data_IF_054011649691
#
_entry.id   IF_054011649691
#
_cell.length_a   1.000
_cell.length_b   1.000
_cell.length_c   1.000
_cell.angle_alpha   90.00
_cell.angle_beta   90.00
_cell.angle_gamma   90.00
#
_symmetry.space_group_name_H-M   'P 1'
#
loop_
_entity.id
_entity.type
_entity.pdbx_description
1 polymer ?
#
# COMPACT_ATOMS: atom_id res chain seq x y z
N UNK A 1 12.52 -50.61 -0.88
CA UNK A 1 12.08 -50.75 -2.72
C UNK A 1 12.84 -49.28 -3.18
N UNK A 2 13.80 -48.72 -3.91
CA UNK A 2 14.47 -48.33 -4.59
C UNK A 2 13.91 -47.41 -5.21
N UNK A 3 14.42 -46.25 -5.56
CA UNK A 3 14.07 -45.09 -6.97
C UNK A 3 12.89 -44.86 -7.15
N UNK A 4 12.87 -43.43 -8.01
CA UNK A 4 14.29 -42.48 -7.97
C UNK A 4 13.71 -41.08 -7.57
N UNK A 5 14.66 -40.10 -7.35
CA UNK A 5 14.93 -38.63 -7.41
C UNK A 5 14.68 -38.14 -9.29
N UNK A 6 13.99 -37.44 -9.23
CA UNK A 6 14.40 -36.39 -10.44
C UNK A 6 14.41 -34.82 -10.33
N UNK A 7 15.92 -34.63 -10.91
CA UNK A 7 16.46 -33.27 -10.65
C UNK A 7 15.56 -32.63 -12.45
N UNK A 8 15.44 -32.06 -12.26
CA UNK A 8 15.31 -30.56 -13.39
C UNK A 8 16.27 -29.55 -13.32
N UNK A 9 17.39 -29.30 -14.31
CA UNK A 9 18.00 -28.05 -14.10
C UNK A 9 17.37 -26.71 -15.16
N UNK A 10 18.39 -26.25 -15.24
CA UNK A 10 18.59 -25.01 -16.38
C UNK A 10 17.19 -24.13 -16.55
N UNK A 11 17.16 -22.82 -16.53
CA UNK A 11 18.16 -22.13 -17.15
C UNK A 11 17.70 -20.71 -16.53
N UNK A 12 18.58 -19.36 -15.99
CA UNK A 12 19.76 -19.03 -16.66
C UNK A 12 19.14 -17.66 -17.75
N UNK A 13 19.19 -16.77 -17.70
CA UNK A 13 18.85 -15.11 -18.03
C UNK A 13 19.76 -13.98 -16.75
N UNK A 14 20.78 -13.77 -17.10
CA UNK A 14 21.27 -12.61 -17.09
C UNK A 14 20.83 -11.63 -18.10
N UNK A 15 20.64 -9.94 -17.37
CA UNK A 15 20.71 -8.91 -18.37
C UNK A 15 21.32 -7.79 -17.46
N UNK A 16 22.47 -7.47 -18.62
CA UNK A 16 22.95 -6.61 -18.18
C UNK A 16 22.35 -4.82 -18.52
N UNK A 17 22.43 -4.26 -17.63
CA UNK A 17 22.42 -2.76 -18.42
C UNK A 17 23.16 -1.59 -17.80
N UNK A 18 24.03 -1.09 -18.74
CA UNK A 18 25.26 -0.39 -18.44
C UNK A 18 25.15 1.07 -17.84
N UNK A 19 26.86 1.16 -17.18
CA UNK A 19 26.90 2.52 -16.94
C UNK A 19 27.20 3.53 -17.95
N UNK A 20 26.91 4.67 -17.53
CA UNK A 20 27.20 5.78 -18.77
C UNK A 20 28.00 6.74 -17.39
N UNK A 21 29.25 7.29 -17.29
CA UNK A 21 29.99 8.03 -16.99
C UNK A 21 30.57 8.65 -17.88
N UNK A 22 30.17 10.52 -16.84
CA UNK A 22 30.33 11.63 -17.99
C UNK A 22 32.20 12.12 -17.16
N UNK A 23 32.99 11.83 -17.35
CA UNK A 23 34.14 12.57 -17.08
C UNK A 23 34.17 13.69 -18.71
N UNK A 24 34.03 15.00 -18.03
CA UNK A 24 34.70 16.34 -19.01
C UNK A 24 35.32 16.92 -17.88
N UNK A 25 36.80 17.17 -17.78
CA UNK A 25 37.74 17.90 -17.30
C UNK A 25 37.82 19.01 -18.28
N UNK A 26 38.02 20.79 -17.78
CA UNK A 26 38.19 21.40 -18.88
C UNK A 26 38.69 22.75 -17.57
N UNK A 27 39.65 23.08 -16.95
CA UNK A 27 40.07 24.41 -16.62
C UNK A 27 40.97 24.85 -17.99
N UNK A 28 40.81 26.58 -17.74
CA UNK A 28 41.74 27.14 -18.47
C UNK A 28 41.51 28.64 -17.83
N UNK A 29 42.02 29.30 -16.74
CA UNK A 29 42.56 30.62 -16.45
C UNK A 29 43.32 31.12 -17.72
N UNK A 30 42.43 32.65 -18.25
CA UNK A 30 43.10 33.29 -19.19
C UNK A 30 43.05 34.94 -18.66
N UNK A 31 43.82 35.73 -18.05
CA UNK A 31 44.10 36.60 -17.79
C UNK A 31 43.50 37.70 -18.20
N UNK A 32 42.45 38.70 -18.11
CA UNK A 32 43.03 40.28 -19.03
C UNK A 32 41.71 41.24 -18.24
N UNK A 33 42.76 41.94 -17.76
CA UNK A 33 42.30 43.10 -17.33
C UNK A 33 41.03 43.88 -17.34
N UNK A 34 40.88 44.16 -15.69
CA UNK A 34 39.49 44.92 -15.63
C UNK A 34 39.05 46.17 -16.28
N UNK A 35 38.01 45.62 -16.88
CA UNK A 35 36.95 47.07 -17.57
C UNK A 35 35.60 47.39 -16.98
N UNK A 36 35.82 48.13 -15.80
CA UNK A 36 34.18 48.64 -15.38
C UNK A 36 33.13 48.71 -16.12
N UNK A 37 32.36 47.50 -15.81
CA UNK A 37 31.14 47.61 -16.01
C UNK A 37 30.19 48.07 -15.64
N UNK A 38 28.93 49.11 -15.95
CA UNK A 38 28.08 49.91 -16.01
C UNK A 38 26.90 49.03 -14.97
N UNK A 39 26.24 49.56 -13.52
CA UNK A 39 25.25 48.54 -13.34
C UNK A 39 24.22 48.28 -13.58
N UNK A 40 24.49 46.31 -14.01
CA UNK A 40 23.00 46.07 -14.85
C UNK A 40 21.93 46.11 -13.77
N UNK A 41 20.54 46.70 -14.72
CA UNK A 41 19.47 46.46 -14.31
C UNK A 41 18.92 45.30 -13.34
N UNK A 42 18.12 44.92 -12.53
CA UNK A 42 18.00 43.68 -12.01
C UNK A 42 16.52 43.39 -12.80
N UNK A 43 16.73 41.69 -13.06
CA UNK A 43 15.83 41.23 -13.62
C UNK A 43 14.35 41.34 -13.23
N UNK A 44 13.47 42.04 -14.07
CA UNK A 44 12.21 41.66 -13.13
C UNK A 44 11.53 40.77 -12.58
N UNK A 45 10.87 40.68 -11.15
CA UNK A 45 10.87 39.61 -10.43
C UNK A 45 9.79 38.96 -10.97
N UNK A 46 10.49 37.86 -11.13
CA UNK A 46 9.74 36.55 -11.76
C UNK A 46 8.20 36.78 -11.26
N UNK A 47 7.06 36.36 -12.17
CA UNK A 47 5.69 35.69 -11.28
C UNK A 47 5.46 34.72 -10.33
N UNK A 48 5.36 35.30 -9.12
CA UNK A 48 4.92 34.06 -8.43
C UNK A 48 4.98 32.48 -8.69
N UNK A 49 4.84 31.31 -8.54
CA UNK A 49 4.56 30.02 -8.78
C UNK A 49 2.88 30.13 -8.42
N UNK A 50 2.24 29.31 -9.55
CA UNK A 50 0.93 29.44 -9.39
C UNK A 50 0.33 28.65 -8.16
N UNK A 51 -0.56 29.07 -7.08
CA UNK A 51 -0.63 28.02 -6.18
C UNK A 51 -0.84 26.74 -6.37
N UNK A 52 -0.32 25.89 -6.31
CA UNK A 52 -0.61 24.50 -6.64
C UNK A 52 -2.49 24.35 -6.19
N UNK A 53 -2.61 23.33 -7.15
CA UNK A 53 -4.16 22.83 -7.01
C UNK A 53 -4.64 22.90 -5.48
N UNK A 54 -6.20 23.15 -5.22
CA UNK A 54 -6.12 22.81 -3.46
C UNK A 54 -6.71 21.20 -3.55
N UNK A 55 -6.59 20.28 -2.42
CA UNK A 55 -6.18 19.02 -2.77
C UNK A 55 -7.29 18.80 -3.01
N UNK A 56 -8.17 17.45 -3.93
CA UNK A 56 -9.43 17.19 -3.91
C UNK A 56 -9.89 16.79 -2.30
N UNK A 57 -11.00 17.19 -2.35
CA UNK A 57 -11.58 16.82 -0.97
C UNK A 57 -11.92 15.66 -0.28
N UNK A 58 -10.77 15.08 0.43
CA UNK A 58 -10.51 13.81 1.07
C UNK A 58 -11.50 13.54 2.50
N UNK A 59 -12.37 12.18 1.94
CA UNK A 59 -13.27 12.36 3.27
C UNK A 59 -12.57 11.32 3.78
N UNK A 60 -12.52 11.29 5.04
CA UNK A 60 -11.36 10.36 6.33
C UNK A 60 -12.41 8.79 6.24
N UNK A 61 -11.44 7.89 6.58
CA UNK A 61 -12.15 6.54 6.26
C UNK A 61 -11.63 5.76 7.70
N UNK A 62 -10.62 5.88 7.93
CA UNK A 62 -10.15 5.18 9.56
C UNK A 62 -8.70 6.42 9.19
N UNK A 63 -8.56 6.43 10.83
CA UNK A 63 -7.01 7.30 10.98
C UNK A 63 -6.81 6.15 12.26
N UNK A 64 -5.94 5.75 12.49
CA UNK A 64 -5.09 4.82 13.60
C UNK A 64 -5.40 5.90 15.14
N UNK A 65 -5.63 5.55 16.21
CA UNK A 65 -4.85 6.17 17.00
C UNK A 65 -4.24 5.15 18.23
N UNK A 66 -3.88 5.60 19.45
CA UNK A 66 -3.14 5.33 20.66
C UNK A 66 -3.84 3.72 20.65
N UNK A 67 -4.97 3.38 20.01
CA UNK A 67 -5.99 2.22 20.63
C UNK A 67 -6.04 1.38 19.48
N UNK A 68 -7.12 0.43 19.82
CA UNK A 68 -8.13 -0.28 18.77
C UNK A 68 -8.74 0.13 18.30
N UNK A 69 -9.12 1.48 18.21
CA UNK A 69 -10.18 2.29 17.63
C UNK A 69 -9.08 3.43 16.66
N UNK A 70 -10.44 3.69 15.76
CA UNK A 70 -9.97 4.85 14.65
C UNK A 70 -10.30 6.24 14.98
N UNK A 71 -10.08 7.48 14.81
CA UNK A 71 -10.69 8.70 15.07
C UNK A 71 -12.15 8.64 14.35
N UNK A 72 -12.76 8.23 13.28
CA UNK A 72 -13.21 7.70 12.66
C UNK A 72 -14.97 6.70 13.44
N UNK A 73 -14.33 6.05 14.70
CA UNK A 73 -15.53 5.69 15.50
C UNK A 73 -15.42 4.36 14.74
N UNK A 74 -14.37 3.67 14.07
CA UNK A 74 -14.06 2.71 13.70
C UNK A 74 -13.50 1.56 14.31
N UNK A 75 -13.32 0.19 14.36
CA UNK A 75 -12.31 -0.43 14.92
C UNK A 75 -10.99 -0.69 13.88
N UNK A 76 -9.96 -1.34 14.52
CA UNK A 76 -8.97 -1.96 13.85
C UNK A 76 -8.76 -2.79 14.71
N UNK A 77 -8.24 -4.30 13.60
CA UNK A 77 -8.53 -5.27 14.10
C UNK A 77 -6.94 -6.23 13.17
N UNK A 78 -6.37 -7.34 14.14
CA UNK A 78 -5.35 -7.75 13.17
C UNK A 78 -5.73 -9.06 13.15
N UNK A 79 -5.26 -10.03 12.27
CA UNK A 79 -5.52 -11.28 12.24
C UNK A 79 -3.83 -11.83 11.06
N UNK A 80 -3.75 -13.03 11.56
CA UNK A 80 -2.72 -13.80 11.02
C UNK A 80 -3.19 -15.11 10.51
N UNK A 81 -2.40 -15.26 9.42
CA UNK A 81 -3.17 -16.91 8.78
C UNK A 81 -1.85 -17.50 8.42
N UNK A 82 -1.75 -18.88 8.43
CA UNK A 82 -0.91 -19.51 7.84
C UNK A 82 -1.55 -21.16 7.61
N UNK A 83 -1.01 -21.75 6.56
CA UNK A 83 -1.84 -23.28 6.38
C UNK A 83 -0.77 -24.07 7.25
N UNK A 84 0.16 -23.39 8.14
CA UNK A 84 1.23 -24.99 9.42
C UNK A 84 0.95 -23.46 10.36
N UNK A 85 0.26 -23.75 10.83
CA UNK A 85 -0.32 -22.41 12.35
C UNK A 85 0.76 -22.82 13.32
N UNK A 86 1.49 -23.98 13.21
CA UNK A 86 2.70 -24.42 14.04
C UNK A 86 4.25 -23.66 13.72
N UNK A 87 4.57 -23.41 12.44
CA UNK A 87 5.39 -22.06 11.92
C UNK A 87 5.27 -20.69 11.42
N UNK A 88 4.24 -20.46 11.90
CA UNK A 88 3.83 -19.35 12.53
C UNK A 88 4.11 -18.81 13.53
N UNK A 89 4.92 -17.52 13.68
CA UNK A 89 5.13 -17.16 15.39
C UNK A 89 4.17 -15.28 15.27
N UNK A 90 3.17 -14.89 16.07
CA UNK A 90 2.51 -14.36 16.09
C UNK A 90 3.86 -12.60 16.71
N UNK A 91 3.97 -11.56 16.07
CA UNK A 91 4.48 -10.54 16.82
C UNK A 91 3.84 -9.75 17.77
N UNK A 92 4.07 -8.93 18.04
CA UNK A 92 3.70 -7.34 18.92
C UNK A 92 2.82 -6.48 17.80
N UNK A 93 1.24 -6.48 18.11
CA UNK A 93 0.93 -5.43 17.55
C UNK A 93 1.07 -4.00 18.27
N UNK A 94 1.30 -3.07 17.63
CA UNK A 94 1.95 -1.29 17.86
C UNK A 94 1.07 -0.58 17.63
N UNK A 95 0.23 -0.13 18.54
CA UNK A 95 -1.28 1.23 17.96
C UNK A 95 -0.15 2.53 18.46
N UNK A 96 -0.17 3.59 17.37
CA UNK A 96 -0.33 4.84 17.71
C UNK A 96 -1.04 6.01 17.02
N UNK A 97 -1.14 6.57 17.32
CA UNK A 97 -1.35 7.91 16.55
C UNK A 97 -1.27 7.93 15.19
N UNK A 98 -1.73 8.12 14.06
CA UNK A 98 -1.84 7.99 12.92
C UNK A 98 -0.96 6.48 12.21
N UNK A 99 -0.58 5.57 12.96
CA UNK A 99 -0.65 4.31 12.14
C UNK A 99 -0.57 3.19 13.46
N UNK A 100 -0.92 2.41 12.80
CA UNK A 100 -0.71 0.87 13.57
C UNK A 100 -0.02 -0.02 12.77
N UNK A 101 1.13 -1.07 13.45
CA UNK A 101 2.00 -1.82 12.85
C UNK A 101 1.22 -3.38 13.49
N UNK A 102 1.89 -4.30 12.78
CA UNK A 102 1.88 -5.35 12.77
C UNK A 102 2.68 -6.77 12.02
N UNK A 103 3.04 -7.42 13.09
CA UNK A 103 4.41 -8.69 12.17
C UNK A 103 3.88 -10.17 12.50
N UNK A 104 4.45 -10.93 11.63
CA UNK A 104 4.45 -12.00 12.13
C UNK A 104 5.98 -12.65 11.79
N UNK A 105 6.61 -14.22 11.82
CA UNK A 105 7.79 -14.67 11.52
C UNK A 105 7.10 -16.28 11.08
N UNK A 106 7.89 -16.69 10.15
CA UNK A 106 7.62 -17.45 9.31
C UNK A 106 8.87 -18.38 9.28
N UNK A 107 9.13 -19.78 9.45
CA UNK A 107 10.32 -20.53 10.04
C UNK A 107 10.29 -21.47 8.57
N UNK A 108 9.45 -21.70 7.79
CA UNK A 108 9.38 -22.50 6.80
C UNK A 108 8.07 -21.89 5.22
N UNK A 109 8.59 -22.58 4.68
CA UNK A 109 7.73 -22.50 3.33
C UNK A 109 6.29 -23.02 3.34
N UNK A 110 5.64 -22.13 2.91
CA UNK A 110 3.93 -21.74 3.14
C UNK A 110 3.48 -21.49 1.86
N UNK A 111 2.42 -22.13 1.82
CA UNK A 111 1.35 -21.96 0.48
C UNK A 111 0.68 -20.89 0.61
N UNK A 112 0.26 -20.23 1.88
CA UNK A 112 -0.70 -19.36 2.12
C UNK A 112 -0.07 -19.08 3.73
N UNK A 113 0.10 -17.79 4.17
CA UNK A 113 0.81 -17.39 5.42
C UNK A 113 0.73 -15.89 5.34
N UNK A 114 0.62 -14.96 6.42
CA UNK A 114 0.81 -13.65 6.24
C UNK A 114 0.12 -13.07 7.56
N UNK A 115 0.59 -11.52 7.51
CA UNK A 115 -0.38 -10.41 8.70
C UNK A 115 -1.27 -9.54 7.98
N UNK A 116 -2.21 -9.24 8.77
CA UNK A 116 -3.12 -9.22 7.98
C UNK A 116 -3.68 -7.79 9.41
N UNK A 117 -3.55 -5.95 8.78
CA UNK A 117 -4.72 -5.39 9.61
C UNK A 117 -6.07 -5.46 8.68
N UNK A 118 -7.04 -4.76 9.70
CA UNK A 118 -8.15 -4.68 9.18
C UNK A 118 -8.94 -3.48 10.13
N UNK A 119 -9.12 -2.61 8.78
CA UNK A 119 -9.87 -1.53 9.36
C UNK A 119 -11.04 -1.24 9.10
N UNK A 120 -12.04 -1.07 10.30
CA UNK A 120 -13.51 -1.04 9.86
C UNK A 120 -13.91 0.35 9.19
N UNK A 121 -14.61 0.42 8.64
CA UNK A 121 -15.84 1.31 8.30
C UNK A 121 -16.10 2.36 9.33
N UNK A 122 -15.93 3.81 9.50
CA UNK A 122 -17.25 4.68 10.36
C UNK A 122 -17.87 3.96 11.26
N UNK A 123 -18.04 4.24 12.25
CA UNK A 123 -18.80 4.01 13.50
C UNK A 123 -19.33 2.10 13.29
N UNK A 124 -18.16 1.42 12.29
CA UNK A 124 -18.26 -0.05 13.14
C UNK A 124 -17.28 -0.70 13.59
N UNK A 125 -17.55 -2.03 14.12
CA UNK A 125 -16.80 -2.66 14.81
C UNK A 125 -16.66 -4.15 14.95
N UNK A 126 -16.97 -4.23 13.88
CA UNK A 126 -16.83 -5.77 13.08
C UNK A 126 -18.50 -6.43 13.72
N UNK A 127 -19.21 -6.31 14.45
CA UNK A 127 -20.14 -7.00 14.65
C UNK A 127 -21.60 -6.24 14.67
N UNK A 128 -23.12 -6.74 14.34
CA UNK A 128 -23.72 -5.90 14.25
C UNK A 128 -24.46 -5.24 15.45
N UNK A 129 -24.96 -3.93 15.02
CA UNK A 129 -25.51 -3.23 13.51
C UNK A 129 -24.45 -2.63 12.93
N UNK A 130 -24.19 -3.47 11.15
CA UNK A 130 -23.08 -2.68 10.23
C UNK A 130 -24.00 -1.82 9.45
N UNK A 131 -23.03 -0.45 9.75
CA UNK A 131 -23.14 0.74 8.78
C UNK A 131 -22.04 0.64 7.49
N UNK A 132 -22.32 0.17 6.39
CA UNK A 132 -21.25 0.58 5.43
C UNK A 132 -21.26 1.79 4.84
N UNK A 133 -19.72 2.02 4.18
CA UNK A 133 -19.58 3.35 4.01
C UNK A 133 -19.85 3.48 2.40
N UNK A 134 -20.63 4.16 2.07
CA UNK A 134 -20.87 4.80 0.88
C UNK A 134 -19.65 5.29 0.25
N UNK A 135 -19.01 4.62 -0.83
CA UNK A 135 -17.34 5.05 -1.68
C UNK A 135 -18.02 5.43 -2.94
N UNK A 136 -19.13 5.38 -3.43
CA UNK A 136 -19.78 5.29 -4.65
C UNK A 136 -19.11 6.48 -5.79
N UNK A 137 -19.10 7.83 -5.22
CA UNK A 137 -18.89 8.59 -5.72
C UNK A 137 -17.44 9.14 -5.51
N UNK A 138 -16.42 8.39 -4.72
CA UNK A 138 -14.92 8.86 -5.00
C UNK A 138 -14.46 7.76 -6.31
N UNK A 139 -13.04 8.59 -6.81
CA UNK A 139 -12.26 7.93 -7.59
C UNK A 139 -11.25 7.23 -7.52
N UNK A 140 -10.80 7.74 -6.26
CA UNK A 140 -9.39 7.21 -5.63
C UNK A 140 -9.52 6.76 -4.27
N UNK A 141 -8.79 6.00 -3.47
CA UNK A 141 -8.77 5.21 -2.14
C UNK A 141 -7.28 6.26 -2.05
N UNK A 142 -7.51 6.94 -0.65
CA UNK A 142 -5.50 6.97 -0.63
C UNK A 142 -5.62 6.12 0.75
N UNK A 143 -4.39 6.17 0.94
CA UNK A 143 -3.62 4.65 2.03
C UNK A 143 -2.17 4.93 2.41
N UNK A 144 -1.73 5.09 3.64
CA UNK A 144 -0.33 5.75 4.22
C UNK A 144 -0.26 3.71 4.52
N UNK A 145 1.14 4.14 3.93
CA UNK A 145 1.55 2.41 4.13
C UNK A 145 2.97 2.15 4.70
N UNK A 146 3.46 1.10 4.83
CA UNK A 146 4.94 0.73 5.10
C UNK A 146 5.37 -0.62 5.45
N UNK A 147 6.39 -1.03 5.06
CA UNK A 147 6.82 -2.03 5.79
C UNK A 147 8.29 -2.44 6.10
N UNK A 148 8.70 -2.82 7.09
CA UNK A 148 10.09 -2.98 7.01
C UNK A 148 11.30 -3.01 6.47
N UNK A 149 10.92 -4.00 5.26
CA UNK A 149 11.46 -4.50 4.06
C UNK A 149 10.61 -3.79 2.48
N UNK A 150 11.34 -4.10 1.66
CA UNK A 150 10.81 -3.67 0.44
C UNK A 150 9.65 -4.83 0.40
N UNK A 151 8.07 -4.67 0.09
CA UNK A 151 7.36 -5.16 -0.02
C UNK A 151 5.86 -5.22 -0.98
N UNK A 152 5.40 -6.31 -1.32
CA UNK A 152 4.09 -6.12 -1.83
C UNK A 152 2.86 -6.28 -1.38
N UNK A 153 1.96 -5.16 -0.04
CA UNK A 153 1.01 -5.27 0.20
C UNK A 153 -0.10 -5.30 -1.06
N UNK A 154 -0.94 -6.74 -0.48
CA UNK A 154 -2.84 -6.61 -0.94
C UNK A 154 -3.32 -5.62 0.07
N UNK A 155 -4.27 -4.75 -0.65
CA UNK A 155 -5.08 -4.02 -0.17
C UNK A 155 -6.56 -4.70 -0.52
N UNK A 156 -7.01 -4.87 0.11
CA UNK A 156 -8.99 -5.64 -0.19
C UNK A 156 -9.97 -4.55 0.36
N UNK A 157 -11.10 -4.22 -0.68
CA UNK A 157 -12.01 -3.58 -0.39
C UNK A 157 -13.08 -4.77 0.38
N UNK A 158 -13.67 -5.03 1.38
CA UNK A 158 -14.38 -5.38 1.83
C UNK A 158 -15.76 -5.05 1.81
N UNK A 159 -17.13 -5.71 1.23
CA UNK A 159 -17.95 -5.06 1.30
C UNK A 159 -18.56 -5.79 2.14
N UNK A 160 -20.28 -5.22 2.66
CA UNK A 160 -20.85 -5.96 3.80
C UNK A 160 -22.27 -6.16 2.81
N UNK A 161 -23.14 -6.86 2.45
CA UNK A 161 -22.60 -8.42 2.70
C UNK A 161 -21.49 -8.74 1.33
N UNK A 162 -20.56 -9.42 2.12
CA UNK A 162 -19.49 -10.31 1.82
C UNK A 162 -20.07 -11.22 0.66
N UNK A 163 -19.54 -11.17 -0.89
CA UNK A 163 -20.11 -12.04 -1.70
C UNK A 163 -19.65 -13.84 -1.53
N UNK A 164 -20.93 -14.68 -1.77
CA UNK A 164 -20.84 -15.85 -0.92
C UNK A 164 -20.07 -16.78 -1.57
N UNK A 165 -19.27 -16.41 -2.44
CA UNK A 165 -17.98 -17.11 -3.13
C UNK A 165 -17.04 -16.31 -2.93
N UNK A 166 -17.16 -15.74 -1.45
CA UNK A 166 -15.45 -15.37 -0.66
C UNK A 166 -14.92 -14.19 -2.06
N UNK A 167 -15.36 -13.82 -3.76
CA UNK A 167 -14.57 -12.78 -3.93
C UNK A 167 -14.86 -11.38 -3.34
N UNK A 168 -13.34 -10.99 -3.45
CA UNK A 168 -12.79 -9.79 -3.24
C UNK A 168 -11.89 -8.71 -4.29
N UNK A 169 -12.30 -7.97 -4.75
CA UNK A 169 -11.91 -6.66 -5.28
C UNK A 169 -10.25 -6.38 -4.81
N UNK A 170 -9.22 -6.56 -4.91
CA UNK A 170 -7.87 -6.65 -4.56
C UNK A 170 -7.06 -5.68 -5.36
N UNK A 171 -6.24 -4.28 -4.43
CA UNK A 171 -5.21 -3.74 -5.47
C UNK A 171 -3.79 -4.40 -4.85
N UNK A 172 -2.68 -4.01 -5.42
CA UNK A 172 -1.80 -4.44 -5.14
C UNK A 172 -0.33 -3.05 -4.90
N UNK A 173 0.17 -2.50 -3.67
CA UNK A 173 1.02 -1.66 -3.62
C UNK A 173 2.56 -1.98 -2.97
N UNK A 174 3.51 -1.57 -3.70
CA UNK A 174 4.86 -1.68 -3.46
C UNK A 174 5.11 -0.86 -2.66
N UNK A 175 5.66 -1.21 -1.50
CA UNK A 175 6.24 -0.73 -0.35
C UNK A 175 7.58 -0.91 0.06
N UNK A 176 8.04 0.02 1.12
CA UNK A 176 9.32 0.30 2.04
C UNK A 176 9.22 0.51 3.21
N UNK A 177 10.43 0.70 4.30
CA UNK A 177 10.91 1.27 5.23
C UNK A 177 10.64 2.38 5.68
N UNK A 178 9.42 3.32 4.75
CA UNK A 178 9.33 4.35 4.67
C UNK A 178 7.83 4.42 4.44
N UNK A 179 7.14 5.29 5.37
CA UNK A 179 5.65 5.53 5.42
C UNK A 179 4.97 6.56 4.48
N UNK A 180 4.18 5.80 3.29
CA UNK A 180 3.87 6.73 2.33
C UNK A 180 2.88 6.63 1.76
N UNK A 181 2.14 7.81 1.23
CA UNK A 181 0.99 7.80 1.09
C UNK A 181 0.68 7.01 -0.59
N UNK A 182 -0.03 5.58 -0.82
CA UNK A 182 -0.49 5.20 -2.14
C UNK A 182 -1.85 6.03 -2.32
N UNK A 183 -1.87 6.02 -3.65
CA UNK A 183 -3.38 6.57 -4.35
C UNK A 183 -3.40 5.64 -5.13
N UNK A 184 -4.52 5.09 -5.46
CA UNK A 184 -5.23 4.05 -5.56
C UNK A 184 -6.74 4.24 -6.36
N UNK A 185 -6.58 3.71 -7.69
CA UNK A 185 -7.63 3.92 -8.35
C UNK A 185 -9.19 3.32 -7.98
N UNK A 186 -10.21 4.02 -7.74
CA UNK A 186 -11.40 3.13 -7.66
C UNK A 186 -11.78 2.53 -8.91
N UNK A 187 -11.41 1.21 -9.67
CA UNK A 187 -12.19 1.05 -10.82
C UNK A 187 -11.66 -0.68 -10.82
N UNK A 188 -12.16 -1.14 -11.28
CA UNK A 188 -11.62 -2.14 -12.08
C UNK A 188 -10.40 -2.76 -12.48
N UNK A 189 -9.39 -1.57 -13.03
CA UNK A 189 -8.10 -2.25 -13.18
C UNK A 189 -6.93 -2.15 -12.27
N UNK A 190 -7.50 -1.32 -11.40
CA UNK A 190 -6.58 -1.07 -10.11
C UNK A 190 -7.26 -2.59 -8.96
N UNK A 191 -8.42 -2.53 -9.12
CA UNK A 191 -9.04 -3.51 -8.29
C UNK A 191 -9.94 -4.55 -8.78
N UNK A 192 -9.06 -5.54 -9.15
CA UNK A 192 -9.33 -6.45 -10.01
C UNK A 192 -10.27 -7.44 -9.47
N UNK A 193 -11.36 -8.08 -10.20
CA UNK A 193 -11.89 -9.56 -9.33
C UNK A 193 -10.90 -10.58 -9.93
N UNK A 194 -10.48 -11.85 -8.89
CA UNK A 194 -9.99 -12.66 -9.64
C UNK A 194 -10.94 -13.52 -10.78
N UNK A 195 -10.06 -14.16 -11.70
CA UNK A 195 -10.64 -14.68 -12.80
C UNK A 195 -11.41 -15.76 -12.84
N UNK A 196 -11.66 -16.32 -11.25
CA UNK A 196 -12.62 -17.46 -11.00
C UNK A 196 -14.01 -16.99 -10.73
N UNK A 197 -13.86 -15.62 -9.97
CA UNK A 197 -15.10 -15.21 -9.75
C UNK A 197 -15.94 -14.84 -11.35
N UNK A 198 -16.99 -15.35 -11.18
CA UNK A 198 -17.93 -15.35 -12.54
C UNK A 198 -18.65 -13.99 -12.40
N UNK A 199 -18.17 -12.84 -12.40
CA UNK A 199 -18.18 -11.53 -12.74
C UNK A 199 -19.72 -11.33 -11.65
N UNK A 200 -19.86 -12.10 -10.79
CA UNK A 200 -20.63 -12.07 -9.66
C UNK A 200 -20.40 -11.55 -8.45
N UNK A 201 -19.09 -11.70 -8.06
CA UNK A 201 -18.37 -11.47 -6.69
C UNK A 201 -18.01 -9.73 -7.19
N UNK A 202 -18.42 -8.94 -6.15
CA UNK A 202 -19.13 -8.09 -6.10
C UNK A 202 -17.77 -6.86 -6.93
N UNK A 203 -18.27 -6.30 -7.83
CA UNK A 203 -18.15 -5.83 -8.83
C UNK A 203 -17.55 -4.40 -8.35
N UNK A 204 -17.05 -3.59 -8.22
CA UNK A 204 -16.01 -1.95 -7.92
C UNK A 204 -17.07 -1.47 -7.76
N UNK A 205 -17.87 -1.36 -8.38
CA UNK A 205 -19.05 -0.63 -8.06
C UNK A 205 -19.71 -0.77 -6.72
N UNK A 206 -20.04 -2.11 -6.84
CA UNK A 206 -20.70 -2.63 -5.79
C UNK A 206 -20.16 -2.61 -4.64
N UNK A 207 -18.71 -3.01 -4.61
CA UNK A 207 -18.05 -2.77 -3.02
C UNK A 207 -18.11 -1.19 -2.94
N UNK A 208 -17.83 -0.49 -3.56
CA UNK A 208 -18.05 0.95 -3.35
C UNK A 208 -19.04 1.38 -2.93
N UNK A 209 -20.42 1.08 -3.21
CA UNK A 209 -21.62 0.96 -2.35
C UNK A 209 -21.68 0.58 -1.01
N UNK A 210 -21.04 0.04 -0.51
CA UNK A 210 -20.96 -1.01 0.91
C UNK A 210 -19.90 -1.24 1.17
N UNK A 211 -18.85 -0.30 1.47
CA UNK A 211 -17.48 -0.61 1.88
C UNK A 211 -17.68 -0.79 3.30
N UNK A 212 -17.55 -2.29 4.18
CA UNK A 212 -17.43 -2.34 5.62
C UNK A 212 -15.91 -2.45 6.08
N UNK A 213 -15.16 -2.36 5.43
CA UNK A 213 -13.95 -2.72 6.21
C UNK A 213 -12.23 -2.21 4.76
N UNK A 214 -11.29 -1.92 4.67
CA UNK A 214 -10.38 -1.53 4.18
C UNK A 214 -9.09 -2.62 4.98
N UNK A 215 -8.36 -4.22 4.25
CA UNK A 215 -7.99 -5.18 4.70
C UNK A 215 -6.72 -4.42 4.03
N UNK A 216 -5.48 -4.21 4.98
CA UNK A 216 -3.99 -4.40 4.13
C UNK A 216 -3.51 -5.81 4.66
N UNK A 217 -2.92 -6.60 3.12
CA UNK A 217 -2.30 -7.71 3.77
C UNK A 217 -0.75 -8.10 3.27
N UNK A 218 0.44 -8.03 4.27
CA UNK A 218 1.49 -8.99 3.95
C UNK A 218 1.60 -10.07 3.45
N UNK A 219 1.34 -10.74 2.21
CA UNK A 219 0.93 -12.24 2.12
C UNK A 219 2.42 -12.63 1.95
N UNK A 220 2.85 -13.90 2.32
CA UNK A 220 3.97 -14.64 2.44
C UNK A 220 3.94 -16.09 2.43
N UNK A 221 4.98 -16.33 1.72
CA UNK A 221 4.93 -17.90 1.02
C UNK A 221 6.38 -18.56 1.46
N UNK A 222 7.43 -17.53 1.84
CA UNK A 222 8.76 -18.21 2.84
C UNK A 222 9.16 -17.43 3.91
N UNK A 223 9.80 -18.40 4.57
CA UNK A 223 10.48 -18.16 6.28
C UNK A 223 10.65 -16.58 5.97
N UNK A 224 10.88 -16.08 7.25
CA UNK A 224 11.39 -14.50 7.49
C UNK A 224 9.95 -13.65 7.82
N UNK A 225 10.27 -12.46 8.59
CA UNK A 225 9.63 -11.24 9.23
C UNK A 225 8.78 -11.27 8.00
N UNK A 226 7.44 -10.72 8.38
CA UNK A 226 6.43 -10.14 7.50
C UNK A 226 5.62 -9.10 8.08
N UNK A 227 5.86 -8.04 8.27
CA UNK A 227 5.00 -6.87 8.07
C UNK A 227 4.58 -5.58 8.06
N UNK A 228 3.76 -5.06 8.57
CA UNK A 228 3.03 -3.92 7.66
C UNK A 228 2.47 -3.08 8.89
N UNK A 229 2.55 -2.01 8.25
CA UNK A 229 2.09 -0.49 9.13
C UNK A 229 0.88 0.18 8.59
N UNK A 230 -0.46 0.13 8.57
CA UNK A 230 -0.92 1.01 8.31
C UNK A 230 -1.52 2.53 9.18
N UNK A 231 -1.64 3.33 8.42
CA UNK A 231 -1.69 4.82 8.59
C UNK A 231 -3.19 5.61 7.97
N UNK A 232 -3.14 6.54 7.70
CA UNK A 232 -4.28 7.10 7.64
C UNK A 232 -5.03 6.62 6.28
N UNK A 233 -6.36 6.03 6.27
CA UNK A 233 -7.65 5.48 4.71
C UNK A 233 -8.17 6.81 4.93
N UNK A 234 -8.17 7.14 3.50
CA UNK A 234 -9.39 8.24 2.86
C UNK A 234 -9.92 7.69 1.88
N UNK A 235 -10.93 8.69 1.01
CA UNK A 235 -11.78 8.51 -0.37
C UNK A 235 -11.48 9.46 -0.40
N UNK A 236 -11.01 10.13 -2.09
CA UNK A 236 -11.10 10.95 -2.97
C UNK A 236 -11.32 11.33 -4.42
N UNK A 237 -11.72 12.30 -4.83
CA UNK A 237 -11.69 12.47 -5.86
C UNK A 237 -10.72 12.89 -7.27
#
# INVERSE_FOLDING_TARGET
>A
MKHPIHKATQAGLLALFAAVALTACGSGDDETTPTATPPVSAPPAGTPPAPAPAPATSTPFATPMNSTDTSEVGKVETYAFAEKSNEQTLGAVSFAAGAVTFATSLTGAQAFAGAALRLYAPNNTGTAPITPFNASSFGKLRIELKSSTDATLTIKLQPNPVAADGCTATAQALVNSTQSEVVIDLDSTSFPLPEYCNGAGSAVAAVKAGVFSVDVINSAVSAGAHDLSVGRVSFSN
#
